data_IF_317068626285
#
_entry.id   IF_317068626285
#
_cell.length_a   1.000
_cell.length_b   1.000
_cell.length_c   1.000
_cell.angle_alpha   90.00
_cell.angle_beta   90.00
_cell.angle_gamma   90.00
#
_symmetry.space_group_name_H-M   'P 1'
#
loop_
_entity.id
_entity.type
_entity.pdbx_description
1 polymer ?
#
# COMPACT_ATOMS: atom_id res chain seq x y z
N UNK A 1 -13.58 -33.06 -8.17
CA UNK A 1 -14.47 -31.93 -8.01
C UNK A 1 -13.81 -30.92 -7.01
N UNK A 2 -13.74 -31.43 -5.59
CA UNK A 2 -13.42 -30.91 -4.49
C UNK A 2 -12.24 -30.23 -4.65
N UNK A 3 -11.34 -30.88 -5.09
CA UNK A 3 -9.71 -30.68 -5.40
C UNK A 3 -9.75 -29.61 -6.64
N UNK A 4 -10.53 -29.27 -7.52
CA UNK A 4 -9.83 -28.19 -8.20
C UNK A 4 -10.37 -26.55 -7.41
N UNK A 5 -11.93 -26.79 -6.87
CA UNK A 5 -11.99 -25.68 -5.76
C UNK A 5 -11.16 -25.30 -5.15
N UNK A 6 -10.51 -26.28 -4.16
CA UNK A 6 -9.39 -25.60 -3.51
C UNK A 6 -7.77 -24.93 -3.50
N UNK A 7 -8.23 -25.25 -5.13
CA UNK A 7 -6.82 -24.91 -5.24
C UNK A 7 -7.00 -23.68 -6.08
N UNK A 8 -8.12 -23.26 -6.48
CA UNK A 8 -8.73 -21.64 -7.42
C UNK A 8 -8.93 -20.79 -5.69
N UNK A 9 -9.34 -21.23 -4.66
CA UNK A 9 -9.10 -20.36 -3.52
C UNK A 9 -7.97 -19.74 -2.86
N UNK A 10 -6.69 -21.16 -3.27
CA UNK A 10 -5.20 -20.76 -2.53
C UNK A 10 -4.56 -20.08 -3.90
N UNK A 11 -4.80 -20.16 -5.14
CA UNK A 11 -4.37 -18.99 -5.82
C UNK A 11 -4.64 -17.93 -5.60
N UNK A 12 -6.02 -17.67 -5.35
CA UNK A 12 -6.44 -16.07 -4.88
C UNK A 12 -6.23 -15.65 -4.25
N UNK A 13 -5.81 -16.13 -2.84
CA UNK A 13 -5.77 -16.14 -1.20
C UNK A 13 -3.97 -15.39 -1.51
N UNK A 14 -3.44 -16.04 -2.66
CA UNK A 14 -2.07 -15.91 -2.51
C UNK A 14 -1.53 -14.41 -3.44
N UNK A 15 -2.23 -14.52 -4.33
CA UNK A 15 -2.43 -13.26 -5.38
C UNK A 15 -3.02 -12.14 -4.45
N UNK A 16 -3.91 -12.07 -3.54
CA UNK A 16 -4.47 -11.02 -2.94
C UNK A 16 -3.15 -10.84 -1.34
N UNK A 17 -2.56 -11.39 -1.18
CA UNK A 17 -1.15 -11.33 -0.60
C UNK A 17 -0.71 -11.02 -0.72
N UNK A 18 0.48 -11.14 -1.97
CA UNK A 18 0.99 -10.73 -2.64
C UNK A 18 0.76 -8.81 -3.48
N UNK A 19 -0.65 -9.27 -3.81
CA UNK A 19 -0.90 -7.01 -3.88
C UNK A 19 -1.24 -6.80 -2.86
N UNK A 20 -1.61 -7.28 -1.66
CA UNK A 20 -1.42 -6.52 -0.58
C UNK A 20 -0.28 -5.77 -0.14
N UNK A 21 0.93 -6.86 -0.01
CA UNK A 21 2.18 -6.51 -0.21
C UNK A 21 3.28 -5.63 -0.63
N UNK A 22 2.45 -6.07 -1.81
CA UNK A 22 3.48 -4.67 -2.71
C UNK A 22 2.96 -3.36 -2.50
N UNK A 23 1.25 -3.47 -2.04
CA UNK A 23 0.54 -2.27 -1.65
C UNK A 23 0.84 -1.48 -0.90
N UNK A 24 1.74 -2.22 0.56
CA UNK A 24 1.80 -1.68 1.55
C UNK A 24 3.50 -1.22 1.44
N UNK A 25 4.47 -1.80 0.60
CA UNK A 25 5.64 -1.31 0.17
C UNK A 25 5.29 -0.07 -0.51
N UNK A 26 4.85 0.10 -1.58
CA UNK A 26 4.60 1.29 -2.30
C UNK A 26 4.07 2.56 -1.32
N UNK A 27 3.03 2.20 -0.49
CA UNK A 27 2.42 3.22 0.07
C UNK A 27 3.40 3.65 1.25
N UNK A 28 4.05 2.42 1.93
CA UNK A 28 5.70 3.25 2.59
C UNK A 28 6.48 3.88 1.90
N UNK A 29 6.91 3.64 1.16
CA UNK A 29 7.61 4.83 -0.19
C UNK A 29 6.79 5.67 -0.20
N UNK A 30 5.85 5.99 -0.57
CA UNK A 30 4.98 6.89 -1.00
C UNK A 30 4.87 7.96 0.36
N UNK A 31 4.63 7.30 1.39
CA UNK A 31 4.36 7.72 2.92
C UNK A 31 6.11 8.79 3.70
N UNK A 32 6.91 7.84 3.17
CA UNK A 32 8.54 8.22 2.96
C UNK A 32 8.81 9.38 2.31
N UNK A 33 8.53 9.64 0.85
CA UNK A 33 8.49 11.12 0.84
C UNK A 33 7.68 12.40 0.69
N UNK A 34 6.62 12.03 1.32
CA UNK A 34 5.35 12.86 1.34
C UNK A 34 6.10 13.36 3.14
N UNK A 35 6.46 12.47 3.82
CA UNK A 35 7.05 13.20 5.23
C UNK A 35 8.20 13.82 4.89
N UNK A 36 9.29 13.51 4.24
CA UNK A 36 10.58 14.18 3.78
C UNK A 36 10.41 15.50 3.23
N UNK A 37 9.58 15.49 2.19
CA UNK A 37 9.01 16.87 1.53
C UNK A 37 7.92 17.88 1.97
N UNK A 38 7.83 17.70 3.03
CA UNK A 38 7.06 18.08 3.93
C UNK A 38 6.52 19.44 3.53
N UNK A 39 7.17 20.32 2.89
CA UNK A 39 6.45 21.77 2.33
C UNK A 39 7.41 22.01 0.82
N UNK A 40 7.40 21.37 -0.29
CA UNK A 40 7.64 21.29 -1.54
C UNK A 40 5.90 21.28 -2.45
N UNK A 41 6.25 20.87 -3.66
CA UNK A 41 4.96 21.09 -4.58
C UNK A 41 5.25 19.57 -4.96
N UNK A 42 6.10 18.81 -4.31
CA UNK A 42 6.44 17.48 -4.73
C UNK A 42 5.74 16.53 -3.99
N UNK A 43 4.81 17.10 -2.75
CA UNK A 43 4.26 16.71 -1.30
C UNK A 43 2.65 16.67 -2.22
N UNK A 44 2.14 17.51 -2.71
CA UNK A 44 0.98 17.41 -3.62
C UNK A 44 1.30 16.41 -4.55
N UNK A 45 1.78 16.11 -5.12
CA UNK A 45 1.98 15.02 -6.50
C UNK A 45 2.21 13.63 -5.79
N UNK A 46 2.94 13.31 -4.92
CA UNK A 46 3.06 12.58 -3.98
C UNK A 46 1.49 11.94 -3.14
N UNK A 47 1.07 12.76 -2.86
CA UNK A 47 -0.39 13.00 -2.01
C UNK A 47 -1.46 12.36 -3.18
N UNK A 48 -1.87 13.13 -4.60
CA UNK A 48 -2.29 12.39 -5.46
C UNK A 48 -2.10 10.69 -5.86
N UNK A 49 -1.26 10.43 -6.07
CA UNK A 49 -0.42 9.45 -6.20
C UNK A 49 -0.55 8.41 -5.27
N UNK A 50 -0.47 8.71 -3.87
CA UNK A 50 -1.01 8.30 -2.69
C UNK A 50 -2.53 7.38 -2.76
N UNK A 51 -3.35 8.50 -3.01
CA UNK A 51 -5.03 8.10 -3.40
C UNK A 51 -5.03 7.59 -4.60
N UNK A 52 -4.57 7.83 -5.90
CA UNK A 52 -4.51 6.83 -7.01
C UNK A 52 -3.94 5.50 -6.92
N UNK A 53 -2.97 5.25 -6.03
CA UNK A 53 -2.27 3.76 -5.42
C UNK A 53 -3.64 2.97 -4.37
N UNK A 54 -4.22 3.95 -3.35
CA UNK A 54 -4.97 3.09 -2.58
C UNK A 54 -6.61 3.03 -3.30
N UNK A 55 -6.68 3.93 -4.52
CA UNK A 55 -8.04 3.88 -4.83
C UNK A 55 -7.98 2.24 -6.21
N UNK A 56 -6.28 2.08 -6.45
CA UNK A 56 -6.50 1.43 -7.65
C UNK A 56 -6.48 -0.59 -6.95
N UNK A 57 -6.01 -0.12 -5.57
CA UNK A 57 -5.48 -1.60 -5.10
C UNK A 57 -6.99 -2.14 -4.21
N UNK A 58 -8.01 -0.77 -3.50
CA UNK A 58 -9.24 -1.39 -3.62
C UNK A 58 -10.23 -1.95 -4.64
N UNK A 59 -9.98 -1.36 -5.77
CA UNK A 59 -10.73 -2.08 -6.87
C UNK A 59 -10.15 -3.05 -7.45
N UNK A 60 -9.30 -3.31 -7.40
CA UNK A 60 -8.49 -4.95 -7.58
C UNK A 60 -8.79 -5.56 -6.83
N UNK A 61 -9.00 -5.61 -4.98
CA UNK A 61 -9.41 -6.66 -3.98
C UNK A 61 -10.51 -6.95 -4.41
N UNK A 62 -11.01 -5.59 -4.18
CA UNK A 62 -12.60 -5.86 -4.33
C UNK A 62 -13.15 -6.86 -5.60
N UNK A 63 -12.77 -6.64 -6.92
CA UNK A 63 -13.04 -7.71 -7.60
C UNK A 63 -12.70 -9.12 -7.43
N UNK A 64 -11.92 -9.54 -6.57
CA UNK A 64 -11.46 -10.81 -5.97
C UNK A 64 -12.45 -10.86 -4.63
N UNK A 65 -12.58 -10.33 -3.36
CA UNK A 65 -12.68 -10.48 -2.46
C UNK A 65 -14.01 -9.90 -1.72
N UNK A 66 -14.39 -8.94 -2.98
CA UNK A 66 -15.68 -8.20 -2.37
C UNK A 66 -15.21 -6.79 -1.25
N UNK A 67 -16.29 -5.86 -1.72
CA UNK A 67 -15.86 -4.42 -1.33
C UNK A 67 -16.12 -4.56 0.07
N UNK A 68 -16.09 -5.04 1.03
CA UNK A 68 -15.98 -4.91 2.82
C UNK A 68 -14.71 -5.75 3.24
N UNK A 69 -14.38 -6.69 2.28
CA UNK A 69 -13.23 -6.99 2.33
C UNK A 69 -12.12 -6.07 2.10
N UNK A 70 -12.07 -5.28 0.93
CA UNK A 70 -11.14 -4.69 0.32
C UNK A 70 -11.03 -3.32 1.38
N UNK A 71 -12.09 -2.49 2.02
CA UNK A 71 -11.72 -1.58 2.66
C UNK A 71 -11.16 -2.06 3.80
N UNK A 72 -11.48 -3.24 4.37
CA UNK A 72 -10.68 -3.79 5.66
C UNK A 72 -9.30 -3.88 5.74
N UNK A 73 -8.71 -4.42 4.22
CA UNK A 73 -7.06 -5.05 3.84
C UNK A 73 -6.90 -3.21 3.50
N UNK A 74 -7.19 -2.98 3.11
CA UNK A 74 -6.94 -0.53 2.60
C UNK A 74 -6.81 -0.84 4.41
N UNK A 75 -7.54 -0.60 5.12
CA UNK A 75 -7.45 0.53 6.65
C UNK A 75 -6.74 -0.76 7.17
N UNK A 76 -6.62 -2.10 7.60
CA UNK A 76 -5.44 -2.21 8.03
C UNK A 76 -4.28 -2.42 7.63
N UNK A 77 -3.90 -2.06 5.93
CA UNK A 77 -2.32 -1.68 5.56
C UNK A 77 -2.13 -0.24 6.06
N UNK A 78 -3.27 0.66 5.55
CA UNK A 78 -2.36 1.88 6.02
C UNK A 78 -1.89 2.00 7.85
N UNK A 79 -2.92 1.51 8.93
CA UNK A 79 -2.59 1.68 10.54
C UNK A 79 -1.48 0.43 10.26
N UNK A 80 -1.07 -0.17 9.76
CA UNK A 80 0.26 -1.36 9.44
C UNK A 80 1.07 0.25 8.94
N UNK A 81 1.17 1.08 8.17
CA UNK A 81 2.18 1.59 7.64
C UNK A 81 2.53 2.82 8.58
N UNK A 82 1.68 3.13 9.13
CA UNK A 82 1.44 4.14 10.48
C UNK A 82 2.58 3.54 11.60
N UNK A 83 2.00 2.43 12.17
CA UNK A 83 2.50 1.94 12.77
C UNK A 83 4.69 1.21 12.29
N UNK A 84 4.64 0.71 11.20
CA UNK A 84 5.49 1.01 11.12
C UNK A 84 6.68 1.73 10.84
N UNK A 85 6.12 3.26 10.55
CA UNK A 85 6.81 4.56 10.36
C UNK A 85 6.88 5.47 11.59
N UNK A 86 6.46 4.90 12.89
CA UNK A 86 6.14 5.57 13.94
C UNK A 86 7.39 4.28 14.92
N UNK A 87 7.43 3.17 14.63
CA UNK A 87 8.64 2.11 15.12
C UNK A 87 9.63 1.88 14.69
N UNK A 88 10.07 2.05 13.63
CA UNK A 88 11.12 1.83 12.71
C UNK A 88 11.54 3.16 12.22
N UNK A 89 10.73 4.32 12.16
CA UNK A 89 11.01 5.19 11.56
C UNK A 89 11.09 5.16 10.60
N UNK A 90 11.05 6.10 9.02
CA UNK A 90 10.90 6.44 8.32
C UNK A 90 12.12 6.71 7.16
N UNK A 91 12.60 6.44 5.89
CA UNK A 91 13.55 6.80 5.13
C UNK A 91 13.57 7.98 4.67
N UNK A 92 14.49 9.31 5.42
CA UNK A 92 14.96 10.33 4.70
C UNK A 92 14.88 10.54 3.47
N UNK A 93 13.95 10.65 2.39
CA UNK A 93 14.87 11.04 1.23
C UNK A 93 15.12 11.67 0.98
N UNK A 94 15.12 12.96 1.60
CA UNK A 94 15.41 14.68 1.50
C UNK A 94 16.75 14.63 1.85
N UNK A 95 17.25 14.41 2.89
CA UNK A 95 18.80 14.34 3.08
C UNK A 95 19.98 13.06 2.43
N UNK A 96 19.13 12.06 1.57
CA UNK A 96 19.92 11.84 1.07
C UNK A 96 20.04 12.23 -1.16
N UNK A 97 19.06 13.02 -1.31
CA UNK A 97 18.79 13.41 -2.72
C UNK A 97 19.41 15.15 -2.96
N UNK A 98 19.78 15.54 -1.50
CA UNK A 98 20.65 17.02 -1.18
C UNK A 98 22.03 16.95 -1.22
N UNK A 99 22.41 15.71 -1.21
CA UNK A 99 23.66 15.52 -1.31
C UNK A 99 24.35 15.50 -2.66
N UNK A 100 23.75 15.33 -3.48
CA UNK A 100 24.10 15.40 -4.92
C UNK A 100 24.32 17.57 -5.18
#
# INVERSE_FOLDING_TARGET
MKSRENKNEIEKNINVFFETLTFIIILYLISCFLISFHQNILKVLFSCVSISVMASYKARIEKYMGSVVAYLLLFASVILIAFIIYTFGYFEVSNTITKF
#
